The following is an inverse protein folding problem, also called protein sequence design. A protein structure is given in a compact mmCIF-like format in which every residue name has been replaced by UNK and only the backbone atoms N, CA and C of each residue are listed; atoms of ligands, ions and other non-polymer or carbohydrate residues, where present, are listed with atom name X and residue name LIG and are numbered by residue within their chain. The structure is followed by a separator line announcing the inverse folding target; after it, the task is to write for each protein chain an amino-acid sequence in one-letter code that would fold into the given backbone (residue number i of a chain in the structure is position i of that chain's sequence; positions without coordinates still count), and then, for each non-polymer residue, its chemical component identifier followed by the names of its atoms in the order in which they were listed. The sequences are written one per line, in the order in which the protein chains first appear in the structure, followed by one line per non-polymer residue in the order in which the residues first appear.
data_IF_905771464263
#
_entry.id   IF_905771464263
#
_cell.length_a   1.000
_cell.length_b   1.000
_cell.length_c   1.000
_cell.angle_alpha   90.00
_cell.angle_beta   90.00
_cell.angle_gamma   90.00
#
_symmetry.space_group_name_H-M   'P 1'
#
loop_
_entity.id
_entity.type
_entity.pdbx_description
1 polymer ?
#
# COMPACT_ATOMS: atom_id res chain seq x y z
N UNK A 1 -14.68 -13.18 -13.22
CA UNK A 1 -13.37 -12.40 -12.96
C UNK A 1 -13.87 -11.22 -11.71
N UNK A 2 -13.34 -11.68 -10.56
CA UNK A 2 -12.85 -9.90 -9.91
C UNK A 2 -12.32 -9.13 -10.90
N UNK A 3 -12.38 -7.67 -11.29
CA UNK A 3 -11.82 -6.91 -11.86
C UNK A 3 -10.73 -6.37 -10.55
N UNK A 4 -9.82 -6.04 -11.19
CA UNK A 4 -8.44 -5.94 -10.21
C UNK A 4 -9.02 -4.11 -10.02
N UNK A 5 -8.77 -3.65 -8.98
CA UNK A 5 -8.76 -1.99 -8.63
C UNK A 5 -8.21 -1.24 -9.76
N UNK A 6 -8.40 -0.26 -10.45
CA UNK A 6 -7.83 0.32 -11.48
C UNK A 6 -6.48 0.99 -10.78
N UNK A 7 -6.80 1.65 -9.27
CA UNK A 7 -5.88 1.80 -7.90
C UNK A 7 -5.84 1.73 -6.75
N UNK A 8 -5.07 1.20 -5.95
CA UNK A 8 -5.25 1.18 -5.25
C UNK A 8 -3.94 1.62 -3.90
N UNK A 9 -4.22 1.76 -2.85
CA UNK A 9 -3.67 2.36 -1.58
C UNK A 9 -3.57 1.47 -0.87
N UNK A 10 -2.44 1.04 -0.08
CA UNK A 10 -1.73 0.40 0.70
C UNK A 10 -1.21 1.11 1.88
N UNK A 11 -1.67 1.14 3.29
CA UNK A 11 -1.27 1.96 4.29
C UNK A 11 -0.60 1.55 5.08
N UNK A 12 0.79 2.44 5.32
CA UNK A 12 1.84 2.00 5.96
C UNK A 12 2.18 3.23 6.85
N UNK A 13 3.17 2.20 8.21
CA UNK A 13 3.30 3.34 8.97
C UNK A 13 3.83 4.10 9.38
N UNK A 14 5.36 4.30 8.33
CA UNK A 14 6.39 4.74 8.21
C UNK A 14 6.93 5.05 7.12
N UNK A 15 7.81 5.74 6.94
CA UNK A 15 8.64 6.15 4.88
C UNK A 15 9.13 4.76 5.06
N UNK A 16 10.43 4.89 6.21
CA UNK A 16 11.17 3.57 6.08
C UNK A 16 10.56 1.96 5.55
N UNK A 17 9.34 2.02 6.17
CA UNK A 17 8.70 0.82 5.86
C UNK A 17 7.65 1.01 4.68
N UNK A 18 7.47 1.86 4.30
CA UNK A 18 7.28 2.41 2.77
C UNK A 18 8.24 2.08 1.70
N UNK A 19 9.57 2.81 1.72
CA UNK A 19 10.37 2.47 1.13
C UNK A 19 11.19 0.76 0.84
N UNK A 20 11.06 0.28 2.54
CA UNK A 20 10.92 -1.06 2.03
C UNK A 20 10.29 -2.09 1.12
N UNK A 21 8.70 -1.80 1.72
CA UNK A 21 7.30 -2.20 0.74
C UNK A 21 7.40 -1.87 -0.51
N UNK A 22 8.28 -0.82 -1.00
CA UNK A 22 8.24 -0.56 -2.44
C UNK A 22 9.19 -1.34 -3.14
N UNK A 23 9.99 -1.93 -2.94
CA UNK A 23 11.60 -2.71 -2.85
C UNK A 23 10.92 -3.89 -2.83
N UNK A 24 10.28 -4.27 -1.89
CA UNK A 24 9.41 -5.77 -2.21
C UNK A 24 8.76 -6.20 -3.40
N UNK A 25 8.01 -5.29 -3.77
CA UNK A 25 6.82 -5.29 -4.87
C UNK A 25 7.30 -5.14 -5.90
N UNK A 26 8.82 -4.04 -6.01
CA UNK A 26 9.08 -4.69 -7.22
C UNK A 26 10.20 -5.37 -7.71
N UNK A 27 10.57 -6.25 -6.58
CA UNK A 27 11.60 -7.60 -6.76
C UNK A 27 10.07 -8.40 -7.79
N UNK A 28 9.13 -8.20 -6.64
CA UNK A 28 7.69 -9.29 -8.14
C UNK A 28 7.14 -8.95 -8.74
N UNK A 29 7.84 -7.28 -9.54
CA UNK A 29 7.12 -6.96 -10.69
C UNK A 29 6.37 -6.49 -10.39
N UNK A 30 6.04 -5.71 -9.16
CA UNK A 30 4.85 -4.96 -9.18
C UNK A 30 5.44 -3.46 -9.06
N UNK A 31 4.68 -2.17 -9.46
CA UNK A 31 5.39 -0.95 -9.61
C UNK A 31 4.56 -0.25 -8.33
N UNK A 32 4.76 0.11 -7.60
CA UNK A 32 4.25 1.07 -6.49
C UNK A 32 4.74 2.55 -6.36
N UNK A 33 4.21 3.96 -6.01
CA UNK A 33 4.13 4.70 -5.84
C UNK A 33 4.54 5.15 -4.25
N UNK A 34 5.36 5.85 -3.58
CA UNK A 34 4.98 6.03 -2.11
C UNK A 34 4.49 7.74 -2.34
N UNK A 35 3.13 7.54 -1.25
CA UNK A 35 2.73 9.08 -1.10
C UNK A 35 2.52 8.94 0.15
N UNK A 36 2.51 10.39 0.91
CA UNK A 36 1.92 10.76 1.72
C UNK A 36 0.67 11.10 1.96
N UNK A 37 -0.29 10.48 3.08
CA UNK A 37 -1.55 10.22 3.15
C UNK A 37 -1.57 11.39 4.31
N UNK A 38 -2.13 12.67 3.68
CA UNK A 38 -2.63 13.67 5.42
C UNK A 38 -3.92 12.99 5.53
N UNK A 39 -4.63 12.33 4.98
CA UNK A 39 -5.98 12.27 5.58
C UNK A 39 -5.86 10.87 7.14
N UNK A 40 -4.41 10.59 6.90
CA UNK A 40 -3.71 9.78 8.03
C UNK A 40 -2.94 10.28 8.56
N UNK A 41 -3.00 11.28 8.74
CA UNK A 41 -1.61 12.19 9.56
C UNK A 41 -2.19 12.36 10.86
N UNK A 42 -2.22 11.61 12.04
CA UNK A 42 -2.47 11.20 12.99
C UNK A 42 -0.99 12.17 13.50
N UNK A 43 -1.79 12.85 14.95
CA UNK A 43 -0.65 14.02 15.53
C UNK A 43 0.48 13.08 15.59
N UNK A 44 0.98 12.37 15.39
CA UNK A 44 2.09 11.66 15.58
C UNK A 44 2.66 11.48 13.97
N UNK A 45 1.91 12.20 12.82
CA UNK A 45 2.64 12.61 11.99
C UNK A 45 3.29 11.89 11.19
N UNK A 46 2.64 10.61 10.86
CA UNK A 46 3.01 9.58 9.56
C UNK A 46 1.80 8.50 9.52
N UNK A 47 1.84 9.07 8.26
CA UNK A 47 0.75 8.42 7.16
C UNK A 47 1.26 8.63 6.17
N UNK A 48 1.67 7.46 5.33
CA UNK A 48 2.30 7.30 4.35
C UNK A 48 1.05 5.80 3.29
N UNK A 49 0.86 6.05 2.20
CA UNK A 49 0.65 4.51 1.66
C UNK A 49 1.93 4.42 0.07
N UNK A 50 1.16 3.50 -0.28
CA UNK A 50 1.68 2.44 -1.29
C UNK A 50 0.93 2.59 -2.88
N UNK A 51 0.87 3.43 -3.58
CA UNK A 51 -0.67 3.64 -4.65
C UNK A 51 0.11 2.82 -5.56
N UNK A 52 -0.38 1.37 -5.80
CA UNK A 52 -0.55 0.37 -6.94
C UNK A 52 -1.66 0.59 -8.15
N UNK A 53 -1.34 0.37 -9.08
CA UNK A 53 -2.17 0.80 -10.38
C UNK A 53 -2.02 -0.24 -10.73
N UNK A 54 -3.42 -1.14 -11.18
CA UNK A 54 -4.03 -2.92 -11.59
C UNK A 54 -3.35 -3.41 -10.99
N UNK A 55 -3.12 -3.25 -10.27
CA UNK A 55 -2.65 -5.04 -9.13
C UNK A 55 -3.75 -5.28 -7.76
N UNK A 56 -3.50 -7.06 -7.64
CA UNK A 56 -3.81 -7.21 -6.68
C UNK A 56 -3.64 -6.53 -5.64
N UNK A 57 -4.43 -5.49 -4.77
CA UNK A 57 -4.50 -5.39 -3.29
C UNK A 57 -4.27 -6.22 -2.40
N UNK A 58 -4.73 -7.32 -2.70
CA UNK A 58 -4.18 -8.62 -1.52
C UNK A 58 -3.30 -9.59 -1.75
N UNK A 59 -3.01 -9.54 -2.98
CA UNK A 59 -2.02 -10.26 -3.06
C UNK A 59 -0.36 -9.37 -2.85
N UNK A 60 -0.43 -8.07 -2.82
CA UNK A 60 0.33 -6.78 -2.51
C UNK A 60 0.74 -6.59 -1.00
N UNK A 61 -0.21 -7.01 -0.67
CA UNK A 61 -0.33 -6.86 0.83
C UNK A 61 0.23 -8.39 1.59
N UNK A 62 0.01 -8.98 0.94
CA UNK A 62 0.88 -10.54 1.60
C UNK A 62 1.96 -10.61 1.26
N UNK A 63 2.61 -10.04 0.27
CA UNK A 63 4.06 -9.90 0.06
C UNK A 63 5.06 -9.54 0.89
N UNK A 64 4.04 -8.06 1.48
CA UNK A 64 4.32 -7.31 2.19
C UNK A 64 4.59 -7.87 3.40
N UNK A 65 3.91 -8.16 3.95
CA UNK A 65 3.21 -8.88 5.29
C UNK A 65 4.37 -10.42 5.20
N UNK A 66 4.98 -11.29 4.40
CA UNK A 66 5.41 -11.98 4.22
C UNK A 66 6.71 -11.53 4.94
N UNK A 67 7.20 -10.47 4.29
CA UNK A 67 8.97 -9.86 4.97
C UNK A 67 8.91 -8.91 5.95
N UNK A 68 7.06 -8.96 6.73
CA UNK A 68 7.77 -8.10 7.84
C UNK A 68 7.08 -6.69 7.72
N UNK A 69 6.83 -6.34 6.48
CA UNK A 69 5.81 -5.43 6.65
C UNK A 69 4.75 -4.90 6.98
N UNK A 70 3.91 -4.12 7.86
CA UNK A 70 2.81 -4.16 8.19
C UNK A 70 2.48 -3.22 7.63
N UNK A 71 1.24 -3.79 7.00
CA UNK A 71 -0.42 -3.43 6.42
C UNK A 71 -0.98 -2.78 7.07
N UNK A 72 -1.88 -1.19 7.59
CA UNK A 72 -2.27 -0.71 8.30
C UNK A 72 -3.97 -0.93 7.27
N UNK A 73 -4.07 -0.89 6.65
CA UNK A 73 -4.84 -0.81 5.97
C UNK A 73 -4.99 -0.72 4.39
N UNK A 74 -6.09 -0.77 3.33
CA UNK A 74 -6.34 -0.73 2.27
C UNK A 74 -7.09 0.09 1.73
N UNK A 75 -7.03 1.01 0.50
CA UNK A 75 -8.33 1.70 -0.19
C UNK A 75 -8.21 1.76 -1.68
N UNK A 76 -9.51 1.74 -2.30
CA UNK A 76 -9.63 1.59 -3.86
C UNK A 76 -9.50 3.22 -3.87
N UNK A 77 -9.44 3.30 -5.11
CA UNK A 77 -9.22 4.64 -5.64
C UNK A 77 -10.60 5.65 -5.34
N UNK A 78 -11.55 5.00 -4.92
CA UNK A 78 -12.39 5.54 -4.71
C UNK A 78 -12.87 5.73 -3.24
N UNK A 79 -11.73 4.96 -2.46
CA UNK A 79 -11.48 5.80 -0.84
C UNK A 79 -12.76 4.45 -0.37
N UNK A 80 -12.97 3.45 -1.26
CA UNK A 80 -13.78 2.15 -0.14
C UNK A 80 -12.44 1.44 0.49
N UNK A 81 -12.91 1.00 1.40
CA UNK A 81 -11.77 0.16 2.41
C UNK A 81 -11.77 -1.48 1.56
N UNK A 82 -10.34 -2.01 1.55
CA UNK A 82 -10.16 -3.23 0.76
C UNK A 82 -10.16 -4.04 1.39
N UNK A 83 -10.12 -3.88 3.24
CA UNK A 83 -9.35 -4.58 3.89
C UNK A 83 -10.11 -4.08 4.80
#
# INVERSE_FOLDING_TARGET
MPKQPEVSYLQISSITHAYRGQQILQRHGIFSQIQRDSRYASPRGCGYQLRLRRQDPAYARQLLLAEGVRVLGGKDGDGNDLF
#
